data_IF_107092533750
#
_entry.id   IF_107092533750
#
_cell.length_a   1.000
_cell.length_b   1.000
_cell.length_c   1.000
_cell.angle_alpha   90.00
_cell.angle_beta   90.00
_cell.angle_gamma   90.00
#
_symmetry.space_group_name_H-M   'P 1'
#
loop_
_entity.id
_entity.type
_entity.pdbx_description
1 polymer ?
#
# COMPACT_ATOMS: atom_id res chain seq x y z
N UNK A 1 9.79 -1.79 4.50
CA UNK A 1 8.84 -1.54 3.57
C UNK A 1 7.99 -2.77 2.86
N UNK A 2 7.12 -2.00 2.47
CA UNK A 2 6.06 -2.80 1.54
C UNK A 2 7.45 -3.30 0.56
N UNK A 3 6.85 -4.72 0.26
CA UNK A 3 7.41 -5.79 -0.98
C UNK A 3 6.82 -6.85 -1.57
N UNK A 4 7.47 -8.01 -2.25
CA UNK A 4 7.06 -9.12 -2.42
C UNK A 4 6.66 -9.96 -0.72
N UNK A 5 7.13 -10.96 -1.04
CA UNK A 5 6.85 -11.95 0.39
C UNK A 5 8.03 -12.16 1.01
N UNK A 6 8.05 -12.13 2.26
CA UNK A 6 8.99 -12.24 3.25
C UNK A 6 10.08 -13.71 2.89
N UNK A 7 11.15 -13.54 2.84
CA UNK A 7 12.09 -15.06 2.89
C UNK A 7 11.56 -16.15 3.77
N UNK A 8 11.02 -17.20 4.12
CA UNK A 8 10.56 -17.76 4.83
C UNK A 8 11.71 -18.07 6.57
N UNK A 9 13.16 -18.13 5.98
CA UNK A 9 14.19 -18.26 7.44
C UNK A 9 13.77 -17.20 7.77
N UNK A 10 13.88 -15.79 7.07
CA UNK A 10 14.06 -14.24 7.78
C UNK A 10 12.75 -14.31 8.79
N UNK A 11 11.69 -14.77 8.31
CA UNK A 11 10.32 -14.60 9.32
C UNK A 11 10.50 -15.67 10.43
N UNK A 12 10.91 -16.80 10.35
CA UNK A 12 11.02 -18.06 11.24
C UNK A 12 12.10 -17.33 12.52
N UNK A 13 12.83 -16.29 12.04
CA UNK A 13 14.08 -16.07 13.00
C UNK A 13 13.31 -15.17 13.63
N UNK A 14 12.61 -13.97 13.37
CA UNK A 14 11.51 -12.89 13.92
C UNK A 14 10.41 -13.52 14.69
N UNK A 15 9.77 -14.77 14.32
CA UNK A 15 9.26 -15.39 15.10
C UNK A 15 9.39 -15.97 16.14
N UNK A 16 10.70 -16.56 15.97
CA UNK A 16 11.44 -16.99 17.38
C UNK A 16 11.92 -16.39 18.18
N UNK A 17 12.55 -15.05 18.21
CA UNK A 17 12.97 -13.73 18.52
C UNK A 17 11.63 -13.54 19.42
N UNK A 18 10.54 -13.17 18.51
CA UNK A 18 8.97 -12.54 19.67
C UNK A 18 8.74 -13.94 20.38
N UNK A 19 8.75 -15.29 19.96
CA UNK A 19 7.98 -16.06 21.10
C UNK A 19 9.20 -15.99 21.91
N UNK A 20 10.43 -16.69 22.07
CA UNK A 20 11.32 -16.49 22.69
C UNK A 20 10.90 -15.06 23.99
N UNK A 21 11.40 -14.34 23.20
CA UNK A 21 10.84 -13.04 23.90
C UNK A 21 9.55 -13.42 25.29
N UNK A 22 8.37 -13.42 24.39
CA UNK A 22 7.22 -13.86 25.09
C UNK A 22 7.45 -15.04 26.26
N UNK A 23 8.28 -16.00 26.15
CA UNK A 23 8.79 -16.53 27.36
C UNK A 23 9.98 -16.33 28.18
N UNK A 24 10.78 -15.88 27.93
CA UNK A 24 11.36 -14.98 29.00
C UNK A 24 10.83 -13.54 30.23
N UNK A 25 9.44 -13.13 29.39
CA UNK A 25 9.00 -11.97 29.50
C UNK A 25 8.29 -12.16 31.31
N UNK A 26 7.86 -13.61 31.41
CA UNK A 26 7.23 -13.76 33.03
C UNK A 26 5.99 -14.08 33.12
N UNK A 27 5.51 -13.73 34.09
CA UNK A 27 3.96 -13.34 34.14
C UNK A 27 3.58 -12.10 33.38
N UNK A 28 2.76 -12.38 32.01
CA UNK A 28 2.18 -11.20 31.49
C UNK A 28 0.75 -10.91 31.85
N UNK A 29 -0.28 -10.19 32.14
CA UNK A 29 -1.26 -10.03 32.21
C UNK A 29 -2.59 -9.59 31.06
N UNK A 30 -1.49 -9.54 29.21
CA UNK A 30 -1.88 -9.02 28.79
C UNK A 30 -1.12 -8.82 27.59
N UNK A 31 -1.34 -9.02 26.30
CA UNK A 31 -0.31 -8.55 25.00
C UNK A 31 -0.98 -7.78 23.97
N UNK A 32 -0.48 -6.33 23.62
CA UNK A 32 -0.63 -6.00 22.56
C UNK A 32 -0.01 -6.24 21.11
N UNK A 33 -0.34 -6.18 20.22
CA UNK A 33 0.84 -7.08 18.94
C UNK A 33 0.52 -5.18 17.91
N UNK A 34 1.19 -4.88 17.50
CA UNK A 34 1.41 -4.23 16.60
C UNK A 34 1.51 -4.87 14.87
N UNK A 35 0.50 -5.08 14.45
CA UNK A 35 0.96 -6.06 12.99
C UNK A 35 0.15 -5.18 11.71
N UNK A 36 0.62 -5.30 10.71
CA UNK A 36 0.26 -4.61 9.78
C UNK A 36 -1.27 -4.75 9.05
N UNK A 37 -1.41 -6.57 9.15
CA UNK A 37 -2.37 -7.51 8.62
C UNK A 37 -2.56 -7.72 6.95
N UNK A 38 -1.21 -7.18 6.77
CA UNK A 38 -1.37 -7.80 4.77
C UNK A 38 0.25 -8.23 4.97
N UNK A 39 0.95 -9.11 5.35
CA UNK A 39 2.22 -9.32 5.44
C UNK A 39 1.96 -10.76 4.78
N UNK A 40 2.82 -10.78 4.24
CA UNK A 40 3.11 -12.23 2.84
C UNK A 40 4.63 -13.12 3.51
N UNK A 41 4.55 -13.91 3.36
CA UNK A 41 5.78 -14.81 3.44
C UNK A 41 5.52 -16.11 2.47
N UNK A 42 7.05 -16.58 1.60
CA UNK A 42 7.33 -17.36 1.36
C UNK A 42 6.44 -18.40 1.29
N UNK A 43 5.39 -19.55 0.88
CA UNK A 43 4.77 -20.09 1.20
C UNK A 43 3.86 -20.36 2.46
N UNK A 44 3.50 -19.19 2.86
CA UNK A 44 2.54 -18.70 3.80
C UNK A 44 1.72 -17.85 3.73
N UNK A 45 0.45 -17.68 3.70
CA UNK A 45 -0.56 -17.20 3.36
C UNK A 45 -1.46 -16.20 4.81
N UNK A 46 -1.14 -16.48 5.67
CA UNK A 46 -1.45 -15.74 6.40
C UNK A 46 -0.58 -15.84 7.96
N UNK A 47 0.96 -14.95 7.79
CA UNK A 47 1.96 -14.79 8.87
C UNK A 47 1.75 -14.88 10.04
N UNK A 48 0.50 -13.27 10.03
CA UNK A 48 0.17 -13.24 11.44
C UNK A 48 -0.33 -13.50 12.40
N UNK A 49 -1.48 -14.72 11.70
CA UNK A 49 -2.29 -15.77 12.54
C UNK A 49 -1.47 -16.76 12.89
N UNK A 50 -0.46 -17.19 11.88
CA UNK A 50 0.41 -18.07 12.53
C UNK A 50 1.45 -17.37 13.96
N UNK A 51 1.93 -16.73 13.76
CA UNK A 51 2.20 -15.57 15.08
C UNK A 51 2.00 -15.37 16.28
N UNK A 52 0.26 -14.89 15.75
CA UNK A 52 -0.60 -14.85 16.85
C UNK A 52 -1.02 -16.27 17.51
N UNK A 53 -0.91 -17.71 17.13
CA UNK A 53 -0.81 -18.92 17.61
C UNK A 53 0.27 -19.08 18.20
N UNK A 54 1.02 -18.76 17.57
CA UNK A 54 2.32 -19.34 17.89
C UNK A 54 2.66 -18.48 19.78
N UNK A 55 1.96 -17.09 19.59
CA UNK A 55 1.92 -16.36 21.10
C UNK A 55 1.15 -17.10 21.44
N UNK A 56 -0.26 -16.60 21.16
CA UNK A 56 -1.44 -17.63 22.27
C UNK A 56 -0.83 -18.84 22.92
N UNK A 57 -0.10 -20.14 22.14
CA UNK A 57 0.62 -21.36 22.65
C UNK A 57 1.22 -20.76 24.00
N UNK A 58 1.91 -20.11 23.59
CA UNK A 58 3.02 -19.49 24.81
C UNK A 58 2.16 -19.11 26.50
N UNK A 59 1.35 -17.76 25.99
CA UNK A 59 0.63 -16.85 27.17
C UNK A 59 -0.79 -17.78 27.65
N UNK A 60 -0.98 -18.53 26.98
CA UNK A 60 -2.69 -19.00 27.14
C UNK A 60 -3.65 -17.64 26.99
N UNK A 61 -4.78 -17.91 28.47
CA UNK A 61 -5.56 -17.51 27.64
C UNK A 61 -6.17 -15.62 28.20
N UNK A 62 -4.48 -14.93 28.48
CA UNK A 62 -4.66 -13.29 28.77
C UNK A 62 -5.03 -13.00 27.88
N UNK A 63 -5.45 -11.62 27.87
CA UNK A 63 -6.37 -10.95 26.72
C UNK A 63 -4.56 -10.85 26.13
N UNK A 64 -5.59 -11.02 24.30
CA UNK A 64 -4.45 -10.06 23.19
C UNK A 64 -4.97 -9.40 22.52
N UNK A 65 -4.76 -8.18 22.07
CA UNK A 65 -5.13 -6.74 21.26
C UNK A 65 -4.37 -6.65 20.57
N UNK A 66 -5.15 -6.74 19.36
CA UNK A 66 -4.31 -6.24 18.05
C UNK A 66 -4.64 -4.80 17.49
N UNK A 67 -3.82 -4.12 16.70
CA UNK A 67 -4.13 -3.13 16.07
C UNK A 67 -3.46 -2.95 14.75
N UNK A 68 -4.64 -3.28 13.41
CA UNK A 68 -4.10 -3.35 11.94
C UNK A 68 -4.25 -2.08 10.74
N UNK A 69 -3.03 -2.26 10.30
CA UNK A 69 -3.53 -0.92 8.80
C UNK A 69 -4.99 -1.62 8.38
N UNK A 70 -5.56 -0.20 7.89
CA UNK A 70 -7.09 -0.86 7.20
C UNK A 70 -6.85 -1.47 6.18
N UNK A 71 -5.61 -1.55 5.56
CA UNK A 71 -5.69 -2.50 4.46
C UNK A 71 -5.14 -3.63 4.56
N UNK A 72 -5.44 -4.31 6.17
CA UNK A 72 -5.14 -5.80 6.21
C UNK A 72 -6.03 -6.55 5.58
N UNK A 73 -5.63 -7.95 5.29
CA UNK A 73 -6.75 -9.26 5.38
C UNK A 73 -7.13 -9.68 6.82
N UNK A 74 -8.58 -9.54 6.89
CA UNK A 74 -8.76 -10.06 8.10
C UNK A 74 -8.94 -11.53 7.79
N UNK A 75 -8.50 -12.32 8.66
CA UNK A 75 -8.67 -13.99 8.75
C UNK A 75 -9.62 -14.08 10.04
N UNK A 76 -10.31 -15.78 9.32
CA UNK A 76 -10.87 -16.44 10.90
C UNK A 76 -9.81 -16.61 11.62
N UNK A 77 -8.68 -17.01 11.44
CA UNK A 77 -8.30 -17.31 12.20
C UNK A 77 -7.48 -16.50 13.41
N UNK A 78 -7.14 -15.09 12.65
CA UNK A 78 -6.55 -14.17 13.59
C UNK A 78 -7.86 -13.67 14.69
N UNK A 79 -9.21 -13.32 14.12
CA UNK A 79 -10.54 -13.23 14.52
C UNK A 79 -10.49 -14.14 16.01
N UNK A 80 -10.42 -15.23 15.95
CA UNK A 80 -10.93 -16.29 16.78
C UNK A 80 -9.15 -16.60 17.80
N UNK A 81 -8.11 -15.79 17.45
CA UNK A 81 -7.04 -16.08 18.52
C UNK A 81 -6.76 -14.71 19.20
N UNK A 82 -7.36 -13.20 18.49
CA UNK A 82 -7.47 -12.02 19.26
C UNK A 82 -8.76 -12.04 20.19
N UNK A 83 -8.61 -10.96 21.29
CA UNK A 83 -9.74 -11.04 22.16
C UNK A 83 -10.38 -9.32 21.76
N UNK A 84 -9.65 -9.07 20.71
CA UNK A 84 -10.24 -7.95 20.11
C UNK A 84 -9.05 -6.62 18.69
N UNK A 85 -9.62 -6.60 17.43
CA UNK A 85 -9.25 -5.66 17.19
C UNK A 85 -9.46 -4.52 16.54
N UNK A 86 -8.49 -3.54 16.67
CA UNK A 86 -8.64 -2.25 16.25
C UNK A 86 -7.81 -1.98 14.59
N UNK A 87 -8.13 -1.17 14.19
CA UNK A 87 -8.11 -0.23 12.27
C UNK A 87 -7.63 0.82 12.36
N UNK A 88 -6.87 1.16 11.75
CA UNK A 88 -6.45 2.82 11.17
C UNK A 88 -7.68 3.37 11.01
N UNK A 89 -8.19 4.64 11.09
CA UNK A 89 -9.03 5.52 10.60
C UNK A 89 -8.88 6.06 9.61
N UNK A 90 -7.64 6.88 9.15
CA UNK A 90 -7.83 7.44 8.52
C UNK A 90 -6.86 7.16 7.04
N UNK A 91 -7.08 7.23 5.97
CA UNK A 91 -6.29 6.81 4.44
C UNK A 91 -5.97 8.14 3.47
N UNK A 92 -4.85 8.88 3.55
CA UNK A 92 -3.74 8.29 3.81
C UNK A 92 -3.54 8.28 5.13
N UNK A 93 -2.87 7.47 5.88
CA UNK A 93 -2.62 6.93 7.65
C UNK A 93 -1.87 8.19 8.09
N UNK A 94 -2.77 8.97 9.15
CA UNK A 94 -2.44 9.73 10.22
C UNK A 94 -2.66 9.53 11.92
N UNK A 95 -3.26 8.60 11.96
CA UNK A 95 -3.15 7.88 12.83
C UNK A 95 -2.87 6.67 13.93
N UNK A 96 -1.70 6.43 13.62
CA UNK A 96 -0.86 5.49 13.71
C UNK A 96 -0.85 5.48 15.43
N UNK A 97 -0.66 6.77 15.95
CA UNK A 97 -0.05 6.81 17.81
C UNK A 97 -1.78 6.64 17.77
N UNK A 98 -2.66 7.36 17.54
CA UNK A 98 -4.27 7.16 18.21
C UNK A 98 -4.57 5.59 18.13
N UNK A 99 -4.88 5.21 17.42
CA UNK A 99 -5.01 3.96 16.77
C UNK A 99 -4.03 2.82 18.43
N UNK A 100 -2.74 2.77 18.30
CA UNK A 100 -2.17 2.10 19.47
C UNK A 100 -2.71 2.04 20.68
N UNK A 101 -2.52 3.83 21.09
CA UNK A 101 -3.45 4.55 22.40
C UNK A 101 -4.51 3.84 22.61
N UNK A 102 -5.74 3.65 21.74
CA UNK A 102 -6.81 3.11 21.86
C UNK A 102 -7.05 2.02 21.90
N UNK A 103 -6.30 1.37 21.50
CA UNK A 103 -5.78 -0.26 21.65
C UNK A 103 -5.57 -0.68 22.64
N UNK A 104 -4.63 0.16 22.94
CA UNK A 104 -3.77 -0.23 24.54
C UNK A 104 -4.68 0.30 26.22
N UNK A 105 -5.94 0.95 25.28
CA UNK A 105 -6.64 1.45 26.08
C UNK A 105 -7.53 0.00 27.04
N UNK A 106 -8.02 0.08 26.00
CA UNK A 106 -8.91 -1.47 25.95
C UNK A 106 -8.37 -2.61 26.46
N UNK A 107 -6.86 -2.75 26.00
CA UNK A 107 -6.21 -3.81 27.01
C UNK A 107 -6.41 -3.72 27.96
N UNK A 108 -5.66 -2.62 28.62
CA UNK A 108 -5.58 -2.40 29.75
C UNK A 108 -7.07 -2.45 30.65
N UNK A 109 -8.29 -1.91 30.09
CA UNK A 109 -9.32 -2.26 30.81
C UNK A 109 -9.97 -3.63 31.04
N UNK A 110 -9.97 -4.33 30.10
CA UNK A 110 -9.65 -5.62 29.64
C UNK A 110 -9.29 -6.32 31.09
N UNK A 111 -7.57 -6.39 31.23
CA UNK A 111 -6.49 -6.52 32.20
C UNK A 111 -7.25 -6.36 33.52
N UNK A 112 -7.63 -5.24 33.21
CA UNK A 112 -8.05 -4.79 34.81
C UNK A 112 -9.81 -5.34 35.20
N UNK A 113 -10.26 -6.29 34.27
CA UNK A 113 -11.52 -6.48 34.48
C UNK A 113 -13.05 -5.55 34.42
N UNK A 114 -12.47 -4.42 34.04
CA UNK A 114 -13.89 -3.22 33.99
C UNK A 114 -14.61 -3.18 32.49
N UNK A 115 -14.00 -3.89 31.39
CA UNK A 115 -14.75 -4.12 30.14
C UNK A 115 -14.47 -5.39 29.94
N UNK A 116 -15.46 -5.99 28.88
CA UNK A 116 -15.21 -7.20 28.70
C UNK A 116 -15.46 -7.41 27.28
N UNK A 117 -14.24 -7.03 26.30
CA UNK A 117 -14.43 -6.60 24.34
C UNK A 117 -15.03 -8.30 23.85
N UNK A 118 -16.37 -7.41 23.34
CA UNK A 118 -16.96 -8.73 22.10
C UNK A 118 -17.11 -7.61 21.08
N UNK A 119 -16.52 -8.80 19.91
CA UNK A 119 -15.93 -8.58 18.49
C UNK A 119 -16.65 -9.20 17.68
N UNK A 120 -17.12 -8.22 16.70
CA UNK A 120 -18.15 -9.09 15.68
C UNK A 120 -17.87 -8.75 14.48
N UNK A 121 -17.41 -9.26 13.37
CA UNK A 121 -16.92 -8.76 12.05
C UNK A 121 -18.40 -9.47 11.00
N UNK A 122 -18.10 -8.82 9.93
CA UNK A 122 -18.48 -9.36 8.13
C UNK A 122 -17.76 -8.68 7.19
N UNK A 123 -17.42 -10.61 6.67
CA UNK A 123 -16.10 -10.77 5.32
C UNK A 123 -17.18 -9.95 4.27
N UNK A 124 -16.70 -8.80 3.67
CA UNK A 124 -17.17 -8.93 2.27
C UNK A 124 -16.40 -9.30 0.97
N UNK A 125 -17.28 -9.86 0.00
CA UNK A 125 -16.71 -10.17 -1.20
C UNK A 125 -15.94 -8.85 -2.29
N UNK A 126 -14.98 -8.49 -1.69
CA UNK A 126 -15.12 -6.87 -2.51
C UNK A 126 -13.58 -6.35 -2.60
N UNK A 127 -12.62 -6.73 -3.79
CA UNK A 127 -11.98 -6.25 -4.54
C UNK A 127 -11.57 -4.85 -4.93
N UNK A 128 -12.01 -3.58 -4.00
CA UNK A 128 -12.26 -2.61 -4.44
C UNK A 128 -11.15 -1.94 -3.44
N UNK A 129 -10.52 -1.01 -4.34
CA UNK A 129 -8.97 -0.66 -3.77
C UNK A 129 -8.09 0.44 -4.81
N UNK A 130 -7.34 0.61 -4.26
CA UNK A 130 -6.40 0.86 -4.76
C UNK A 130 -5.87 2.88 -4.66
N UNK A 131 -6.63 3.58 -3.82
CA UNK A 131 -6.55 5.16 -3.70
C UNK A 131 -7.61 5.81 -3.51
N UNK A 132 -8.33 5.54 -3.67
CA UNK A 132 -10.00 6.56 -3.73
C UNK A 132 -11.12 5.65 -2.29
N UNK A 133 -9.81 4.84 -1.28
CA UNK A 133 -10.48 4.95 -0.06
C UNK A 133 -10.06 5.50 0.53
N UNK A 134 -9.95 6.87 0.43
CA UNK A 134 -9.55 8.00 1.48
C UNK A 134 -10.91 8.75 2.26
N UNK A 135 -10.33 9.13 3.80
CA UNK A 135 -11.99 8.82 4.70
C UNK A 135 -12.32 9.96 4.75
N UNK A 136 -11.58 11.56 4.28
CA UNK A 136 -12.10 12.82 4.19
C UNK A 136 -12.99 13.08 2.84
N UNK A 137 -12.93 11.82 1.59
CA UNK A 137 -13.44 12.39 0.03
C UNK A 137 -14.33 11.40 0.16
N UNK A 138 -15.51 11.58 -0.95
CA UNK A 138 -16.32 10.56 -0.96
C UNK A 138 -15.78 9.30 -2.24
N UNK A 139 -16.36 8.56 -1.52
CA UNK A 139 -17.56 8.07 -1.24
C UNK A 139 -17.18 7.68 -0.03
N UNK A 140 -16.16 7.47 0.62
CA UNK A 140 -15.66 6.45 1.84
C UNK A 140 -15.83 7.46 2.98
N UNK A 141 -15.70 9.08 2.78
CA UNK A 141 -16.10 10.09 4.28
C UNK A 141 -17.48 10.20 4.97
N UNK A 142 -18.55 9.35 4.26
CA UNK A 142 -19.21 8.89 5.04
C UNK A 142 -19.64 7.84 5.81
N UNK A 143 -18.84 6.68 5.59
CA UNK A 143 -18.52 5.56 6.17
C UNK A 143 -17.62 5.53 7.64
N UNK A 144 -16.61 6.59 7.20
CA UNK A 144 -15.93 6.98 8.15
C UNK A 144 -16.22 8.07 9.10
N UNK A 145 -17.19 9.20 9.10
CA UNK A 145 -17.93 9.71 9.80
C UNK A 145 -19.10 9.26 10.60
N UNK A 146 -19.69 8.07 9.73
CA UNK A 146 -20.79 7.30 10.71
C UNK A 146 -20.09 6.40 11.70
N UNK A 147 -18.79 5.71 11.15
CA UNK A 147 -18.01 4.86 12.38
C UNK A 147 -17.71 5.54 13.71
N UNK A 148 -16.83 7.30 13.58
CA UNK A 148 -16.75 7.86 14.50
C UNK A 148 -17.57 8.68 15.17
N UNK A 149 -19.12 8.19 14.59
CA UNK A 149 -20.34 8.77 15.72
C UNK A 149 -20.36 7.92 16.31
N UNK A 150 -20.56 6.59 15.69
CA UNK A 150 -20.85 5.40 16.55
C UNK A 150 -20.25 5.10 17.43
N UNK A 151 -19.17 5.43 17.16
CA UNK A 151 -18.24 5.12 18.76
C UNK A 151 -17.89 5.76 19.73
N UNK A 152 -18.88 6.96 19.24
CA UNK A 152 -19.39 7.69 20.62
C UNK A 152 -20.42 7.53 21.70
N UNK A 153 -20.66 6.17 21.26
CA UNK A 153 -21.85 5.26 21.93
C UNK A 153 -21.27 4.81 23.42
N UNK A 154 -21.27 4.77 24.48
CA UNK A 154 -20.62 4.50 25.75
C UNK A 154 -20.41 2.78 25.31
N UNK A 155 -21.21 1.85 25.37
CA UNK A 155 -21.03 1.12 24.89
C UNK A 155 -20.05 -0.12 23.28
N UNK A 156 -20.13 0.76 22.77
CA UNK A 156 -18.91 0.36 21.62
C UNK A 156 -16.95 1.28 21.85
N UNK A 157 -17.07 0.21 21.88
CA UNK A 157 -15.63 0.18 21.92
C UNK A 157 -14.61 0.51 21.17
N UNK A 158 -14.59 -0.01 19.76
CA UNK A 158 -13.97 0.56 18.48
C UNK A 158 -14.73 -0.44 17.30
N UNK A 159 -14.71 0.69 16.18
CA UNK A 159 -15.19 0.04 14.41
C UNK A 159 -14.11 0.51 13.78
N UNK A 160 -13.70 -0.68 13.12
CA UNK A 160 -12.69 -0.65 11.97
C UNK A 160 -13.29 -1.09 10.71
N UNK A 161 -12.71 -0.87 10.15
CA UNK A 161 -13.01 -0.87 8.52
C UNK A 161 -11.46 -0.99 7.84
N UNK A 162 -11.67 -2.37 7.04
CA UNK A 162 -10.37 -2.80 6.42
C UNK A 162 -10.58 -3.05 4.92
N UNK A 163 -10.05 -2.40 4.07
CA UNK A 163 -10.81 -2.49 3.26
C UNK A 163 -9.45 -3.32 1.99
N UNK A 164 -8.65 -3.85 2.15
CA UNK A 164 -7.55 -4.80 1.74
C UNK A 164 -6.93 -4.31 1.01
N UNK A 165 -5.38 -4.97 0.96
CA UNK A 165 -4.46 -4.89 0.05
C UNK A 165 -5.10 -5.65 -0.97
N UNK A 166 -5.77 -4.94 -2.50
CA UNK A 166 -6.44 -6.13 -3.14
C UNK A 166 -5.35 -6.68 -4.22
N UNK A 167 -3.67 -6.82 -3.72
CA UNK A 167 -2.68 -7.70 -4.83
C UNK A 167 -2.47 -8.72 -3.98
N UNK A 168 -2.80 -9.08 -2.60
CA UNK A 168 -2.87 -10.31 -2.10
C UNK A 168 -3.37 -11.03 -3.14
N UNK A 169 -3.28 -12.38 -2.94
CA UNK A 169 -3.89 -13.96 -3.50
C UNK A 169 -4.31 -14.35 -2.49
N UNK A 170 -5.35 -14.45 -1.77
CA UNK A 170 -5.67 -15.37 -0.68
C UNK A 170 -7.56 -15.70 -0.83
N UNK A 171 -7.56 -17.05 0.17
CA UNK A 171 -8.65 -17.58 0.04
C UNK A 171 -10.30 -16.90 0.98
N UNK A 172 -9.13 -16.05 2.22
CA UNK A 172 -10.01 -15.44 2.97
C UNK A 172 -10.04 -13.70 2.24
N UNK A 173 -9.52 -13.71 1.00
CA UNK A 173 -9.20 -11.71 0.41
C UNK A 173 -10.84 -11.05 0.49
N UNK A 174 -10.92 -9.83 0.86
CA UNK A 174 -12.12 -9.23 1.04
C UNK A 174 -11.80 -7.98 2.05
N UNK A 175 -12.58 -7.02 2.17
CA UNK A 175 -12.69 -5.93 2.82
C UNK A 175 -13.32 -6.80 4.31
N UNK A 176 -13.38 -6.35 5.42
CA UNK A 176 -13.87 -6.68 6.67
C UNK A 176 -14.70 -5.86 7.35
N UNK A 177 -15.40 -5.34 7.91
CA UNK A 177 -16.11 -4.29 8.85
C UNK A 177 -16.08 -5.51 9.78
N UNK A 178 -15.63 -4.75 11.16
CA UNK A 178 -14.81 -5.40 12.63
C UNK A 178 -15.94 -3.90 13.57
N UNK A 179 -16.92 -4.83 14.27
CA UNK A 179 -17.26 -4.00 15.79
C UNK A 179 -16.62 -4.75 16.95
N UNK A 180 -16.59 -3.95 17.93
CA UNK A 180 -15.93 -4.32 19.54
C UNK A 180 -16.74 -3.47 20.40
N UNK A 181 -17.77 -4.35 20.92
CA UNK A 181 -18.35 -3.57 22.35
C UNK A 181 -18.32 -3.85 23.49
N UNK A 182 -18.84 -3.45 24.44
CA UNK A 182 -18.45 -4.08 25.82
C UNK A 182 -19.63 -4.82 26.32
N UNK A 183 -19.19 -6.25 26.23
CA UNK A 183 -20.15 -7.29 26.82
C UNK A 183 -21.34 -7.28 25.67
N UNK A 184 -21.96 -6.65 24.83
CA UNK A 184 -22.91 -6.41 23.86
C UNK A 184 -22.33 -7.46 22.36
N UNK A 185 -23.18 -8.55 22.47
CA UNK A 185 -23.01 -8.97 21.50
C UNK A 185 -24.17 -8.14 20.24
N UNK A 186 -24.91 -8.40 20.34
CA UNK A 186 -25.65 -8.39 19.69
C UNK A 186 -25.99 -6.44 19.34
N UNK A 187 -25.23 -5.82 19.84
CA UNK A 187 -25.24 -4.39 19.62
C UNK A 187 -23.82 -4.47 18.22
N UNK A 188 -22.77 -5.07 18.74
CA UNK A 188 -21.32 -5.45 17.64
C UNK A 188 -22.05 -6.09 16.35
N UNK A 189 -22.95 -7.06 15.90
CA UNK A 189 -23.31 -7.51 15.08
C UNK A 189 -24.15 -6.73 14.46
N UNK A 190 -25.13 -6.23 14.85
CA UNK A 190 -25.92 -4.88 14.51
C UNK A 190 -24.85 -3.74 13.95
N UNK A 191 -23.62 -3.21 14.30
CA UNK A 191 -23.15 -2.39 13.78
C UNK A 191 -22.24 -2.75 13.08
N UNK A 192 -21.71 -4.21 12.86
CA UNK A 192 -20.91 -4.60 11.80
C UNK A 192 -21.99 -4.95 10.52
N UNK A 193 -23.16 -5.46 10.40
CA UNK A 193 -24.07 -5.43 9.87
C UNK A 193 -24.06 -4.07 8.96
N UNK A 194 -24.46 -3.01 9.70
CA UNK A 194 -24.83 -2.16 9.15
C UNK A 194 -23.41 -0.99 8.34
N UNK A 195 -22.45 -1.18 8.66
CA UNK A 195 -21.18 -1.01 8.52
C UNK A 195 -20.81 -1.85 6.96
N UNK A 196 -21.24 -3.00 6.82
CA UNK A 196 -20.96 -3.90 5.82
C UNK A 196 -21.97 -3.64 4.86
N UNK A 197 -23.18 -2.80 4.90
CA UNK A 197 -23.95 -2.44 3.92
C UNK A 197 -23.35 -1.06 4.01
N UNK A 198 -23.33 -0.36 4.32
CA UNK A 198 -22.49 0.80 4.21
C UNK A 198 -21.44 0.89 3.00
N UNK A 199 -20.20 -0.50 3.76
CA UNK A 199 -19.48 -0.53 2.14
C UNK A 199 -19.58 -1.37 0.96
N UNK A 200 -20.85 -2.10 1.00
CA UNK A 200 -21.24 -3.14 -0.08
C UNK A 200 -22.24 -1.64 -1.40
N UNK A 201 -22.93 -0.80 -0.38
CA UNK A 201 -23.03 0.41 -1.16
C UNK A 201 -22.07 1.41 -1.89
N UNK A 202 -20.75 1.49 -1.89
CA UNK A 202 -19.75 1.92 -2.70
C UNK A 202 -19.12 0.86 -3.56
N UNK A 203 -19.46 -0.39 -3.75
CA UNK A 203 -18.94 -0.90 -4.43
C UNK A 203 -18.73 -0.55 -6.11
N UNK A 204 -19.92 0.04 -6.52
CA UNK A 204 -20.30 0.71 -7.77
C UNK A 204 -19.48 1.82 -8.22
N UNK A 205 -19.15 2.54 -7.45
CA UNK A 205 -18.32 3.34 -7.18
C UNK A 205 -17.57 4.01 -8.61
N UNK A 206 -17.32 4.52 -9.39
CA UNK A 206 -16.39 5.01 -11.21
C UNK A 206 -15.13 5.22 -10.40
N UNK A 207 -14.11 4.69 -11.06
CA UNK A 207 -12.32 4.87 -10.04
C UNK A 207 -12.48 5.92 -11.57
N UNK A 208 -11.73 6.62 -11.27
CA UNK A 208 -11.00 7.99 -11.97
C UNK A 208 -10.33 7.27 -13.34
N UNK A 209 -10.92 7.88 -14.34
CA UNK A 209 -10.71 7.43 -15.51
C UNK A 209 -8.97 7.86 -15.65
N UNK A 210 -8.51 6.52 -16.27
CA UNK A 210 -6.63 6.21 -16.35
C UNK A 210 -6.89 6.76 -18.36
N UNK A 211 -5.50 6.69 -18.15
CA UNK A 211 -4.23 7.01 -19.56
C UNK A 211 -4.06 5.94 -19.62
N UNK A 212 -3.73 5.79 -20.84
CA UNK A 212 -2.48 5.32 -21.80
C UNK A 212 -0.96 6.19 -21.37
N UNK A 213 0.22 5.64 -21.49
CA UNK A 213 1.25 6.08 -20.90
C UNK A 213 1.22 7.18 -22.73
N UNK A 214 0.51 7.05 -23.60
CA UNK A 214 0.89 7.50 -25.07
C UNK A 214 -0.02 9.16 -24.68
N UNK A 215 -1.39 8.49 -23.96
CA UNK A 215 -1.94 9.59 -23.67
C UNK A 215 -2.11 11.06 -22.80
N UNK A 216 -1.21 9.88 -22.00
CA UNK A 216 -0.70 10.95 -20.76
C UNK A 216 0.63 11.92 -21.26
N UNK A 217 1.35 11.53 -21.80
CA UNK A 217 2.35 12.37 -22.74
C UNK A 217 2.12 13.27 -23.63
N UNK A 218 0.67 13.09 -24.58
CA UNK A 218 0.43 14.19 -25.75
C UNK A 218 -0.78 15.03 -24.41
N UNK A 219 -1.04 14.97 -23.78
CA UNK A 219 -1.33 15.39 -22.57
C UNK A 219 -0.83 16.53 -21.98
N UNK A 220 0.06 16.15 -21.39
CA UNK A 220 1.84 16.91 -20.75
C UNK A 220 2.05 17.62 -21.50
N UNK A 221 2.34 17.44 -23.02
CA UNK A 221 3.08 18.33 -24.27
C UNK A 221 2.09 19.48 -24.47
N UNK A 222 0.22 19.38 -24.52
CA UNK A 222 -0.57 20.17 -24.59
C UNK A 222 -0.62 21.93 -23.70
N UNK A 223 -0.47 20.76 -22.36
CA UNK A 223 -0.50 21.87 -21.05
C UNK A 223 0.89 22.55 -21.33
N UNK A 224 1.03 23.67 -21.93
CA UNK A 224 2.65 24.39 -22.18
C UNK A 224 2.79 25.19 -21.26
N UNK A 225 1.41 26.27 -20.83
CA UNK A 225 1.30 27.21 -20.10
C UNK A 225 1.04 26.69 -18.55
N UNK A 226 0.58 25.51 -18.12
CA UNK A 226 0.67 24.73 -16.93
C UNK A 226 1.94 24.50 -16.27
N UNK A 227 3.03 24.01 -17.59
CA UNK A 227 4.02 23.63 -17.39
C UNK A 227 5.17 25.03 -16.85
N UNK A 228 4.95 25.90 -17.19
CA UNK A 228 5.84 27.34 -17.00
C UNK A 228 6.00 27.25 -15.39
N UNK A 229 4.77 26.48 -14.54
CA UNK A 229 4.54 26.93 -13.10
C UNK A 229 4.90 25.95 -12.10
N UNK A 230 5.30 24.84 -12.83
CA UNK A 230 5.95 23.18 -12.51
C UNK A 230 5.56 21.97 -13.53
N UNK A 231 5.85 20.78 -12.75
CA UNK A 231 5.40 19.67 -13.98
C UNK A 231 4.47 19.14 -13.87
N UNK A 232 3.90 18.43 -14.90
CA UNK A 232 2.72 17.51 -14.87
C UNK A 232 3.20 15.97 -14.19
N UNK A 233 2.47 15.49 -13.15
CA UNK A 233 2.79 14.30 -12.54
C UNK A 233 2.03 13.20 -13.23
N UNK A 234 3.12 12.50 -13.88
CA UNK A 234 2.31 11.05 -14.17
C UNK A 234 2.46 9.99 -13.08
N UNK A 235 1.31 9.31 -12.89
CA UNK A 235 1.17 8.47 -11.84
C UNK A 235 0.94 7.07 -12.67
N UNK A 236 1.94 6.31 -11.96
CA UNK A 236 2.35 5.03 -12.31
C UNK A 236 1.56 4.12 -11.24
N UNK A 237 0.34 3.65 -11.43
CA UNK A 237 -0.57 2.96 -10.38
C UNK A 237 -0.22 1.87 -10.15
N UNK A 238 0.17 1.27 -10.93
CA UNK A 238 0.40 -0.36 -11.47
C UNK A 238 1.67 -1.29 -11.38
N UNK A 239 2.55 0.21 -10.75
CA UNK A 239 4.19 -0.05 -10.02
C UNK A 239 4.60 0.91 -8.69
N UNK A 240 3.23 0.77 -7.80
CA UNK A 240 3.27 1.30 -6.30
C UNK A 240 3.89 1.15 -5.29
N UNK A 241 5.15 1.53 -5.78
CA UNK A 241 6.52 0.87 -4.81
C UNK A 241 5.71 1.01 -3.17
N UNK A 242 4.99 2.21 -2.80
CA UNK A 242 4.12 1.77 -1.68
C UNK A 242 3.16 0.95 -1.42
N UNK A 243 2.69 0.23 -2.20
CA UNK A 243 1.75 -0.98 -2.45
C UNK A 243 2.31 -1.90 -2.59
N UNK A 244 3.78 -1.85 -2.54
CA UNK A 244 4.66 -3.46 -2.27
C UNK A 244 4.70 -3.75 -3.95
N UNK A 245 4.83 -3.12 -5.18
CA UNK A 245 5.25 -3.44 -6.64
C UNK A 245 7.31 -2.97 -6.39
N UNK A 246 7.73 -3.81 -7.05
CA UNK A 246 9.28 -3.49 -6.73
C UNK A 246 9.89 -2.40 -7.67
N UNK A 247 8.89 -1.44 -8.53
CA UNK A 247 9.33 -0.49 -8.67
C UNK A 247 10.10 -0.02 -10.41
N UNK A 248 9.95 -1.58 -10.61
CA UNK A 248 10.99 -1.27 -12.35
C UNK A 248 10.09 -1.52 -13.32
N UNK A 249 8.99 -1.09 -13.36
CA UNK A 249 8.11 -1.02 -14.46
C UNK A 249 8.55 0.15 -15.46
N UNK A 250 9.10 -0.52 -16.99
CA UNK A 250 8.70 0.33 -17.62
C UNK A 250 8.30 0.95 -18.56
N UNK A 251 7.26 0.67 -18.77
CA UNK A 251 6.09 0.46 -19.96
C UNK A 251 6.19 2.36 -20.23
N UNK A 252 6.12 3.21 -19.25
CA UNK A 252 5.95 4.74 -19.44
C UNK A 252 7.24 4.94 -20.08
N UNK A 253 8.71 4.78 -19.78
CA UNK A 253 9.60 4.97 -20.53
C UNK A 253 10.10 4.49 -21.25
N UNK A 254 9.50 2.96 -21.92
CA UNK A 254 9.31 3.21 -23.09
C UNK A 254 8.76 3.83 -24.41
N UNK A 255 7.76 4.25 -23.57
CA UNK A 255 6.45 5.36 -24.53
C UNK A 255 7.26 6.58 -24.73
N UNK A 256 8.07 6.86 -23.17
CA UNK A 256 8.67 8.56 -23.59
C UNK A 256 10.09 8.43 -24.81
N UNK A 257 10.53 7.36 -24.58
CA UNK A 257 11.85 6.85 -25.62
C UNK A 257 11.08 6.91 -27.11
N UNK A 258 9.82 6.35 -27.36
CA UNK A 258 9.19 6.32 -28.57
C UNK A 258 8.18 7.38 -29.06
N UNK A 259 8.00 8.02 -28.08
CA UNK A 259 7.26 9.56 -28.70
C UNK A 259 7.96 10.16 -29.01
N UNK A 260 9.49 10.25 -29.04
CA UNK A 260 10.76 11.30 -29.25
C UNK A 260 10.15 12.46 -28.51
N UNK A 261 9.42 12.46 -27.20
CA UNK A 261 9.10 13.85 -26.61
C UNK A 261 10.22 14.83 -26.44
N UNK A 262 10.26 15.56 -26.62
CA UNK A 262 11.09 16.93 -26.45
C UNK A 262 11.13 18.02 -24.76
N UNK A 263 10.13 17.01 -23.99
CA UNK A 263 9.44 17.35 -22.68
C UNK A 263 10.64 16.56 -21.76
N UNK A 264 11.22 18.13 -20.64
CA UNK A 264 12.18 17.33 -19.78
C UNK A 264 11.49 16.39 -18.69
N UNK A 265 12.52 14.94 -18.81
CA UNK A 265 11.45 14.09 -17.78
C UNK A 265 12.24 13.83 -16.84
N UNK A 266 11.44 13.23 -15.18
CA UNK A 266 12.31 12.78 -13.85
C UNK A 266 11.41 11.69 -13.87
N UNK A 267 12.42 10.80 -13.63
CA UNK A 267 11.53 9.07 -13.57
C UNK A 267 12.60 8.38 -13.16
N UNK A 268 11.51 7.58 -11.92
CA UNK A 268 12.25 6.93 -10.85
C UNK A 268 11.76 5.71 -11.34
N UNK A 269 13.31 4.76 -11.19
CA UNK A 269 13.30 2.86 -11.91
C UNK A 269 14.27 2.65 -11.05
N UNK A 270 13.42 1.32 -10.19
CA UNK A 270 14.39 0.71 -9.17
C UNK A 270 15.07 -0.28 -10.15
N UNK A 271 16.70 -0.58 -10.49
CA UNK A 271 16.96 -1.73 -10.77
C UNK A 271 18.52 -1.85 -10.29
N UNK A 272 18.57 -2.55 -9.07
CA UNK A 272 19.73 -3.24 -8.72
C UNK A 272 21.02 -3.29 -9.61
N UNK A 273 21.31 -3.96 -10.29
CA UNK A 273 21.93 -3.78 -11.00
C UNK A 273 22.40 -2.52 -12.13
N UNK A 274 21.45 -2.24 -12.81
CA UNK A 274 22.07 -0.95 -13.57
C UNK A 274 22.30 0.36 -12.47
N UNK A 275 21.67 0.29 -11.40
CA UNK A 275 22.66 1.38 -10.47
C UNK A 275 23.57 0.84 -10.45
N UNK A 276 24.08 -0.15 -10.08
CA UNK A 276 25.32 -0.02 -9.04
C UNK A 276 26.34 -0.05 -10.52
N UNK A 277 25.85 -0.78 -11.80
CA UNK A 277 27.14 -0.81 -12.96
C UNK A 277 27.01 0.98 -13.33
N UNK A 278 25.84 1.58 -13.44
CA UNK A 278 25.87 3.00 -13.64
C UNK A 278 26.98 4.21 -12.69
N UNK A 279 26.72 3.44 -11.48
CA UNK A 279 27.29 3.83 -10.39
C UNK A 279 28.53 4.01 -10.44
N UNK A 280 29.65 2.59 -11.23
CA UNK A 280 30.69 2.46 -11.62
C UNK A 280 31.05 3.18 -12.58
N UNK A 281 30.56 3.76 -13.13
CA UNK A 281 31.19 4.50 -14.86
C UNK A 281 31.90 5.86 -14.51
N UNK A 282 32.42 6.29 -15.44
CA UNK A 282 32.82 8.06 -15.31
C UNK A 282 31.48 9.01 -15.27
N UNK A 283 31.29 10.23 -14.23
CA UNK A 283 30.33 11.18 -14.86
C UNK A 283 30.50 11.47 -16.24
N UNK A 284 29.32 11.80 -17.42
CA UNK A 284 29.48 12.25 -18.64
C UNK A 284 29.77 11.02 -19.63
N UNK A 285 30.21 9.66 -19.35
CA UNK A 285 30.60 8.34 -19.84
C UNK A 285 28.72 7.71 -20.24
N UNK A 286 28.82 7.25 -21.40
CA UNK A 286 27.84 6.48 -22.23
C UNK A 286 27.96 5.26 -21.54
N UNK A 287 26.43 4.83 -21.22
CA UNK A 287 26.38 3.53 -21.03
C UNK A 287 24.67 2.99 -21.52
N UNK A 288 24.96 1.43 -22.07
CA UNK A 288 23.97 0.52 -22.74
C UNK A 288 23.55 -0.36 -21.27
N UNK A 289 22.43 0.14 -21.05
CA UNK A 289 21.94 -0.66 -19.65
C UNK A 289 20.44 -1.32 -20.12
N UNK A 290 20.53 -2.76 -19.58
CA UNK A 290 18.74 -3.64 -20.11
C UNK A 290 18.14 -3.22 -18.69
N UNK A 291 17.19 -2.24 -18.34
CA UNK A 291 16.26 -2.05 -16.88
C UNK A 291 15.15 -2.86 -17.22
N UNK A 292 14.81 -2.56 -16.09
CA UNK A 292 13.67 -3.61 -15.70
C UNK A 292 13.35 -5.31 -16.01
N UNK A 293 12.30 -6.04 -15.42
CA UNK A 293 11.54 -6.93 -16.07
C UNK A 293 12.83 -7.94 -14.91
N UNK A 294 13.25 -7.72 -14.10
CA UNK A 294 14.21 -8.67 -13.32
C UNK A 294 13.51 -9.18 -11.52
N UNK A 295 12.43 -8.49 -11.48
CA UNK A 295 11.46 -8.81 -10.12
C UNK A 295 10.26 -9.04 -10.77
N UNK A 296 9.80 -8.39 -11.38
CA UNK A 296 8.37 -8.52 -12.65
C UNK A 296 8.54 -9.11 -13.60
N UNK A 297 8.50 -10.61 -14.25
CA UNK A 297 8.41 -10.95 -14.99
C UNK A 297 7.01 -11.16 -15.58
N UNK A 298 6.35 -11.13 -14.90
CA UNK A 298 5.11 -11.48 -15.53
C UNK A 298 4.49 -10.04 -16.84
N UNK A 299 4.17 -9.11 -15.33
CA UNK A 299 3.43 -7.73 -16.40
C UNK A 299 4.47 -6.95 -17.16
N UNK A 300 5.95 -6.77 -16.54
CA UNK A 300 7.04 -5.91 -17.31
C UNK A 300 7.58 -6.97 -18.12
N UNK A 301 8.43 -6.06 -18.76
CA UNK A 301 9.35 -6.18 -19.78
C UNK A 301 10.78 -5.10 -19.78
N UNK A 302 12.28 -6.21 -19.73
CA UNK A 302 13.11 -5.04 -20.05
C UNK A 302 13.07 -4.81 -21.06
N UNK A 303 13.80 -3.39 -20.95
CA UNK A 303 14.07 -2.46 -21.88
C UNK A 303 15.77 -1.90 -21.85
N UNK A 304 16.17 -2.36 -22.78
CA UNK A 304 17.45 -1.49 -23.45
C UNK A 304 17.30 0.29 -23.77
N UNK A 305 18.05 0.47 -22.76
CA UNK A 305 18.54 2.18 -22.49
C UNK A 305 19.83 2.63 -22.51
N UNK A 306 19.82 3.30 -23.97
CA UNK A 306 21.30 4.08 -23.71
C UNK A 306 21.04 5.34 -23.52
N UNK A 307 21.89 5.91 -22.75
CA UNK A 307 22.21 7.38 -21.91
C UNK A 307 23.51 7.24 -21.08
N UNK A 308 23.34 8.82 -21.30
CA UNK A 308 24.94 9.29 -20.70
C UNK A 308 24.34 9.67 -18.96
N UNK A 309 25.70 8.99 -18.04
CA UNK A 309 25.85 8.92 -16.26
C UNK A 309 25.85 10.87 -16.22
N UNK A 310 24.50 11.43 -15.54
CA UNK A 310 24.51 13.13 -15.34
C UNK A 310 25.53 13.03 -14.04
N UNK A 311 24.97 12.37 -12.84
CA UNK A 311 25.14 12.07 -11.38
C UNK A 311 24.71 10.73 -10.85
N UNK A 312 25.58 10.63 -9.69
CA UNK A 312 25.69 9.58 -8.75
C UNK A 312 25.93 9.56 -6.91
N UNK A 313 24.86 9.01 -6.20
CA UNK A 313 24.77 9.66 -5.04
C UNK A 313 24.43 8.29 -4.06
N UNK A 314 24.87 8.57 -3.06
CA UNK A 314 24.46 6.92 -2.03
C UNK A 314 23.91 7.73 -1.36
N UNK A 315 22.40 7.05 -1.10
CA UNK A 315 21.30 7.59 -0.96
C UNK A 315 20.73 6.71 0.11
N UNK A 316 19.55 6.66 0.64
CA UNK A 316 18.61 5.83 1.55
C UNK A 316 18.13 4.58 0.76
N UNK A 317 18.58 4.48 -0.26
CA UNK A 317 17.90 3.94 -1.73
C UNK A 317 19.47 3.23 -1.86
N UNK A 318 20.29 3.15 -1.38
CA UNK A 318 21.83 2.48 -1.93
C UNK A 318 22.36 2.90 -2.64
N UNK A 319 23.33 2.54 -4.37
CA UNK A 319 23.29 3.25 -5.02
C UNK A 319 22.81 3.88 -6.43
N UNK A 320 22.64 5.01 -6.30
CA UNK A 320 21.54 6.01 -6.76
C UNK A 320 22.50 6.30 -8.40
N UNK A 321 22.08 6.03 -9.70
CA UNK A 321 22.23 7.21 -10.71
C UNK A 321 21.37 7.86 -11.43
N UNK A 322 22.01 8.76 -11.76
CA UNK A 322 20.97 9.32 -12.90
C UNK A 322 21.67 9.39 -14.55
N UNK A 323 20.94 8.44 -14.91
CA UNK A 323 21.45 8.47 -16.48
C UNK A 323 20.31 9.02 -17.38
N UNK A 324 20.71 9.87 -18.17
CA UNK A 324 20.24 10.64 -19.34
C UNK A 324 20.29 10.38 -20.48
N UNK A 325 18.80 10.29 -21.67
CA UNK A 325 19.01 9.99 -22.91
C UNK A 325 17.92 11.31 -23.52
N UNK A 326 18.74 11.75 -24.23
CA UNK A 326 18.36 13.37 -24.55
C UNK A 326 17.26 13.72 -23.17
N UNK A 327 16.26 14.38 -22.96
CA UNK A 327 15.64 15.07 -22.50
C UNK A 327 15.25 13.92 -21.04
N UNK A 328 15.39 13.04 -21.15
CA UNK A 328 14.45 12.13 -20.18
C UNK A 328 15.48 11.57 -18.83
N UNK A 329 15.17 11.87 -17.61
CA UNK A 329 16.38 11.76 -16.94
C UNK A 329 15.70 10.55 -15.58
N UNK A 330 16.60 9.30 -16.19
CA UNK A 330 16.59 8.24 -15.42
C UNK A 330 16.81 7.91 -13.99
N UNK A 331 16.54 8.28 -13.23
CA UNK A 331 17.16 7.83 -11.59
C UNK A 331 16.98 6.64 -11.10
N UNK A 332 18.20 5.68 -11.50
CA UNK A 332 18.34 4.09 -11.15
C UNK A 332 18.41 4.19 -9.36
N UNK A 333 17.85 2.98 -8.87
CA UNK A 333 17.94 2.90 -7.43
C UNK A 333 18.51 1.76 -7.00
N UNK A 334 19.63 1.31 -6.52
CA UNK A 334 19.91 -0.18 -5.72
C UNK A 334 18.80 -0.67 -5.19
N UNK A 335 17.95 0.00 -4.24
CA UNK A 335 16.96 -0.66 -3.55
C UNK A 335 15.09 0.23 -4.05
N UNK A 336 14.04 -0.51 -3.27
CA UNK A 336 12.96 0.14 -3.58
C UNK A 336 12.90 1.78 -3.26
N UNK A 337 11.96 2.42 -3.83
CA UNK A 337 11.95 3.93 -3.67
C UNK A 337 11.01 4.38 -4.04
N UNK A 338 9.97 4.41 -2.62
CA UNK A 338 8.79 5.05 -2.76
C UNK A 338 9.07 6.82 -3.15
N UNK A 339 8.28 7.18 -4.34
CA UNK A 339 8.71 8.24 -4.79
C UNK A 339 7.45 9.20 -3.74
N UNK A 340 7.39 9.79 -2.76
CA UNK A 340 6.66 10.35 -1.87
C UNK A 340 6.57 12.07 -2.06
N UNK A 341 7.98 12.75 -2.43
CA UNK A 341 7.83 14.00 -2.26
C UNK A 341 8.78 14.51 -3.01
N UNK A 342 8.84 16.05 -3.66
CA UNK A 342 10.20 16.53 -4.55
C UNK A 342 11.61 16.29 -3.60
N UNK A 343 11.61 16.16 -2.17
CA UNK A 343 13.10 15.64 -1.78
C UNK A 343 13.64 14.77 -2.46
N UNK A 344 13.01 13.66 -2.96
CA UNK A 344 13.31 12.48 -3.55
C UNK A 344 14.74 12.92 -4.96
N UNK A 345 14.21 13.88 -5.55
CA UNK A 345 14.88 14.77 -6.66
C UNK A 345 15.91 15.52 -6.30
N UNK A 346 15.53 16.26 -5.59
CA UNK A 346 16.37 17.75 -5.23
C UNK A 346 17.11 17.16 -4.36
N UNK A 347 17.16 15.77 -3.46
CA UNK A 347 18.68 15.51 -2.76
C UNK A 347 19.65 14.71 -3.78
N UNK A 348 19.74 14.40 -4.91
CA UNK A 348 20.15 14.33 -6.10
C UNK A 348 20.61 15.53 -7.23
N UNK A 349 20.51 16.38 -6.62
CA UNK A 349 20.61 17.91 -7.64
C UNK A 349 19.42 17.79 -8.79
N UNK A 350 18.70 17.08 -8.79
CA UNK A 350 17.40 17.15 -10.26
C UNK A 350 16.65 18.31 -9.85
N UNK A 351 16.87 19.20 -10.04
CA UNK A 351 15.68 20.28 -9.90
C UNK A 351 14.49 19.96 -10.39
N UNK A 352 12.99 19.83 -9.25
CA UNK A 352 11.85 19.48 -9.18
C UNK A 352 11.12 20.21 -10.34
N UNK A 353 11.39 21.54 -10.44
CA UNK A 353 11.13 22.98 -11.01
C UNK A 353 11.37 23.31 -12.05
N UNK A 354 12.46 22.69 -12.58
CA UNK A 354 12.63 22.30 -14.19
C UNK A 354 12.40 21.11 -14.60
N UNK A 355 11.33 20.22 -13.87
CA UNK A 355 10.84 19.36 -14.80
C UNK A 355 9.99 19.70 -15.98
N UNK A 356 9.61 18.94 -16.72
CA UNK A 356 8.00 19.22 -17.37
C UNK A 356 7.00 18.14 -17.23
N UNK A 357 7.61 16.87 -16.98
CA UNK A 357 6.85 16.00 -16.50
C UNK A 357 8.10 14.95 -15.10
N UNK A 358 7.08 14.65 -14.08
CA UNK A 358 7.91 13.92 -13.19
C UNK A 358 6.96 12.20 -13.04
N UNK A 359 7.02 11.54 -13.26
CA UNK A 359 7.21 10.54 -13.29
C UNK A 359 6.95 9.75 -11.39
N UNK A 360 6.07 9.47 -11.19
CA UNK A 360 5.98 8.64 -9.47
C UNK A 360 5.47 7.55 -9.69
N UNK A 361 5.78 6.83 -9.29
CA UNK A 361 5.55 5.16 -8.80
C UNK A 361 4.81 4.99 -7.57
N UNK A 362 3.75 5.79 -7.10
CA UNK A 362 2.68 5.60 -5.81
C UNK A 362 1.48 6.11 -5.96
N UNK A 363 0.51 6.07 -5.33
CA UNK A 363 -0.99 6.09 -5.55
C UNK A 363 -1.47 7.56 -5.04
N UNK A 364 -1.47 7.81 -3.67
CA UNK A 364 -2.06 9.15 -3.11
C UNK A 364 -0.89 9.66 -2.76
N UNK A 365 0.27 9.52 -1.39
CA UNK A 365 1.35 10.39 -1.36
C UNK A 365 1.58 11.58 -1.51
N UNK A 366 2.36 11.27 -2.52
CA UNK A 366 2.79 12.59 -3.84
C UNK A 366 1.38 13.71 -3.71
N UNK A 367 0.68 13.66 -3.50
CA UNK A 367 -0.41 14.43 -3.83
C UNK A 367 -0.74 15.69 -3.24
N UNK A 368 -0.39 15.61 -1.61
CA UNK A 368 0.17 16.68 -0.79
C UNK A 368 1.43 17.00 -1.04
N UNK A 369 2.31 15.84 -1.31
CA UNK A 369 3.97 16.27 -0.85
C UNK A 369 4.37 17.24 -1.88
N UNK A 370 3.90 17.00 -3.69
CA UNK A 370 3.97 18.20 -4.77
C UNK A 370 3.00 19.19 -4.72
N UNK A 371 1.81 19.19 -4.07
CA UNK A 371 1.06 20.34 -3.51
C UNK A 371 1.59 21.86 -4.53
N UNK A 372 2.74 21.73 -3.76
CA UNK A 372 3.38 23.64 -4.88
C UNK A 372 3.52 23.57 -6.06
N UNK A 373 4.35 22.04 -6.80
CA UNK A 373 4.98 21.67 -7.69
C UNK A 373 4.34 21.27 -8.94
N UNK A 374 3.17 20.45 -8.50
CA UNK A 374 2.28 19.57 -9.28
C UNK A 374 0.93 20.85 -10.00
N UNK A 375 1.30 20.48 -11.71
CA UNK A 375 0.30 21.58 -12.41
C UNK A 375 -0.48 20.78 -12.95
N UNK A 376 -1.07 19.43 -12.60
CA UNK A 376 -2.11 18.29 -13.31
C UNK A 376 -1.65 16.81 -12.58
N UNK A 377 -2.50 16.11 -12.23
CA UNK A 377 -2.02 14.29 -12.56
C UNK A 377 -2.64 14.00 -13.29
N UNK A 378 -2.08 13.10 -14.19
CA UNK A 378 -2.20 12.07 -15.09
C UNK A 378 -2.26 11.12 -14.57
N UNK A 379 -3.26 10.10 -13.73
CA UNK A 379 -3.14 8.59 -13.83
C UNK A 379 -2.88 7.70 -15.01
N UNK A 380 -1.94 6.82 -15.12
CA UNK A 380 -1.42 6.41 -16.30
C UNK A 380 -2.13 5.04 -16.07
N UNK A 381 -2.47 3.91 -17.30
CA UNK A 381 -2.38 2.97 -16.79
C UNK A 381 -1.77 1.93 -17.19
N UNK A 382 -0.72 1.12 -16.93
CA UNK A 382 0.19 0.27 -17.56
C UNK A 382 -0.18 -1.25 -16.91
N UNK A 383 0.60 -2.17 -17.17
CA UNK A 383 0.83 -3.17 -17.05
C UNK A 383 1.15 -3.30 -15.84
N UNK A 384 1.13 -3.69 -14.50
CA UNK A 384 2.00 -4.01 -13.43
C UNK A 384 1.47 -4.91 -12.09
N UNK A 385 2.21 -5.34 -11.15
CA UNK A 385 1.96 -5.80 -9.98
C UNK A 385 0.54 -4.88 -8.81
N UNK A 386 0.76 -3.76 -9.45
CA UNK A 386 -0.40 -2.81 -8.12
C UNK A 386 -1.43 -2.49 -9.22
N UNK A 387 -1.49 -3.11 -10.46
CA UNK A 387 -2.76 -2.56 -11.16
C UNK A 387 -4.23 -2.63 -10.10
N UNK A 388 -4.83 -1.57 -10.29
CA UNK A 388 -6.03 -1.56 -9.67
C UNK A 388 -7.39 -1.91 -10.67
N UNK A 389 -7.01 -2.39 -11.64
CA UNK A 389 -7.66 -3.30 -13.12
C UNK A 389 -7.57 -4.60 -11.81
N UNK A 390 -8.59 -4.77 -10.93
CA UNK A 390 -8.35 -6.38 -10.69
C UNK A 390 -8.72 -7.54 -11.89
N UNK A 391 -9.41 -7.09 -12.91
CA UNK A 391 -9.54 -7.87 -14.12
C UNK A 391 -8.36 -8.35 -14.81
N UNK A 392 -7.10 -7.45 -14.51
CA UNK A 392 -5.93 -7.91 -15.22
C UNK A 392 -4.77 -8.58 -13.97
N UNK A 393 -5.35 -8.58 -12.86
CA UNK A 393 -4.23 -9.51 -11.79
C UNK A 393 -4.86 -10.99 -11.97
N UNK A 394 -3.59 -11.81 -11.68
CA UNK A 394 -4.03 -13.38 -11.95
C UNK A 394 -4.20 -14.03 -10.54
N UNK A 395 -4.99 -13.36 -10.23
CA UNK A 395 -5.77 -14.21 -8.88
C UNK A 395 -6.08 -15.94 -9.21
N UNK A 396 -5.46 -16.68 -8.23
CA UNK A 396 -5.59 -18.30 -8.69
C UNK A 396 -6.81 -18.56 -7.07
N UNK A 397 -6.82 -17.91 -6.12
CA UNK A 397 -7.46 -18.73 -4.97
C UNK A 397 -8.16 -17.46 -3.99
N UNK A 398 -8.17 -16.25 -4.59
CA UNK A 398 -9.75 -15.34 -4.02
C UNK A 398 -10.64 -16.20 -3.74
N UNK A 399 -11.66 -15.64 -2.83
CA UNK A 399 -12.75 -16.42 -2.89
C UNK A 399 -13.69 -16.04 -4.13
N UNK A 400 -14.56 -17.23 -4.28
CA UNK A 400 -16.13 -16.43 -5.50
C UNK A 400 -16.98 -17.58 -4.65
N UNK A 401 -18.34 -16.20 -5.01
CA UNK A 401 -18.31 -15.37 -5.97
C UNK A 401 -17.61 -14.02 -5.30
N UNK A 402 -16.94 -13.09 -6.17
CA UNK A 402 -16.14 -11.94 -5.45
C UNK A 402 -16.63 -10.74 -6.27
N UNK A 403 -17.35 -9.35 -6.15
CA UNK A 403 -17.06 -8.49 -6.07
C UNK A 403 -15.66 -7.52 -7.05
N UNK A 404 -15.37 -7.37 -8.00
CA UNK A 404 -16.75 -7.17 -9.00
C UNK A 404 -15.96 -8.36 -10.61
N UNK A 405 -15.29 -9.44 -9.92
CA UNK A 405 -14.86 -10.52 -10.72
C UNK A 405 -15.96 -11.57 -11.07
N UNK A 406 -17.16 -11.55 -9.86
CA UNK A 406 -18.63 -11.96 -10.22
C UNK A 406 -19.67 -11.47 -9.63
N UNK A 407 -20.61 -11.58 -10.57
CA UNK A 407 -21.75 -10.78 -10.69
C UNK A 407 -22.30 -11.28 -9.27
N UNK A 408 -22.83 -10.26 -8.42
CA UNK A 408 -23.79 -10.43 -6.66
C UNK A 408 -24.74 -9.21 -6.47
N UNK A 409 -25.52 -9.64 -5.75
CA UNK A 409 -26.37 -8.31 -5.40
C UNK A 409 -26.42 -7.80 -4.13
N UNK A 410 -25.68 -8.98 -3.26
CA UNK A 410 -25.37 -8.67 -1.29
C UNK A 410 -24.16 -9.06 -1.49
N UNK A 411 -23.55 -8.38 -0.14
CA UNK A 411 -22.47 -8.74 0.50
C UNK A 411 -22.33 -10.49 1.00
N UNK A 412 -23.30 -10.75 1.58
CA UNK A 412 -23.25 -12.07 2.41
C UNK A 412 -25.11 -12.70 2.02
#
# INVERSE_FOLDING_TARGET
>A
MSGGPLEAALYERFKQEMIEGLRAGGKLDGIYMVLHGAMGVEGMRDPEGDLLEAARSVVGDIPIGISHDLHANITRRRVELADFIVGYKTNPHRDHFETGYHSMQILIDTVFGKINPVMEIRKIPMLTGGGMEVDFLSPMNKVFSWMKKRERDDDVLAISNFMVHIWLDDEELGWTSVAVTDGDRELAVSIADELAMMDWAVKDVHMPDRLTAAEAIKKAEKKKFSRLFGPMIICDSADAVGAGAPGENTWILRELIDSGTELRVHLPLRDRQAAIEAYGAGIGEELSLNLGGTLDVVYNRPLEYTGTLISRHDTRYGKTAVVRYNNIYVVLTELAAAVNGPEYFTDIDLGVWNADIIVVKNLFPFRYKFLLQNRGTLNVETPGTTSVNVYELDYHKVPRPVHPLDEMDLPF
#
